data_IF_819976405870
#
_entry.id   IF_819976405870
#
_cell.length_a   1.000
_cell.length_b   1.000
_cell.length_c   1.000
_cell.angle_alpha   90.00
_cell.angle_beta   90.00
_cell.angle_gamma   90.00
#
_symmetry.space_group_name_H-M   'P 1'
#
loop_
_entity.id
_entity.type
_entity.pdbx_description
1 polymer ?
#
# COMPACT_ATOMS: atom_id res chain seq x y z
N UNK A 1 9.89 -10.61 10.55
CA UNK A 1 9.69 -9.81 9.40
C UNK A 1 10.52 -9.73 8.10
N UNK A 2 9.79 -9.65 6.88
CA UNK A 2 10.86 -9.86 6.00
C UNK A 2 11.20 -8.52 5.48
N UNK A 3 12.29 -8.25 4.94
CA UNK A 3 13.02 -6.87 4.90
C UNK A 3 12.90 -7.04 2.98
N UNK A 4 12.75 -5.61 2.27
CA UNK A 4 12.68 -5.50 1.19
C UNK A 4 13.93 -4.31 0.83
N UNK A 5 14.04 -4.42 -0.69
CA UNK A 5 15.22 -2.76 -0.57
C UNK A 5 16.64 -3.22 -0.61
N UNK A 6 17.57 -2.55 -1.40
CA UNK A 6 18.55 -2.90 -1.26
C UNK A 6 19.02 -1.10 -0.28
N UNK A 7 19.50 -0.94 0.77
CA UNK A 7 19.92 0.44 1.33
C UNK A 7 21.41 0.69 0.80
N UNK A 8 21.47 1.99 0.32
CA UNK A 8 22.09 2.63 -0.21
C UNK A 8 23.14 2.94 0.87
N UNK A 9 24.47 2.59 0.62
CA UNK A 9 25.31 2.82 1.79
C UNK A 9 25.66 4.70 2.17
N UNK A 10 26.25 4.48 3.46
CA UNK A 10 25.81 6.11 3.94
C UNK A 10 24.58 6.80 4.48
N UNK A 11 23.44 6.55 3.88
CA UNK A 11 22.17 7.04 4.12
C UNK A 11 21.78 6.46 5.43
N UNK A 12 20.94 7.39 5.73
CA UNK A 12 20.26 7.07 7.56
C UNK A 12 18.80 6.89 6.52
N UNK A 13 17.76 5.78 6.63
CA UNK A 13 16.67 5.35 6.58
C UNK A 13 15.88 5.85 8.20
N UNK A 14 14.81 6.96 7.51
CA UNK A 14 13.89 7.11 8.44
C UNK A 14 12.86 5.87 9.36
N UNK A 15 12.66 5.16 9.51
CA UNK A 15 11.79 4.30 10.35
C UNK A 15 10.42 5.27 10.13
N UNK A 16 9.05 4.38 9.74
CA UNK A 16 8.29 4.90 9.35
C UNK A 16 7.26 3.75 9.66
N UNK A 17 6.27 3.93 10.48
CA UNK A 17 5.46 2.46 10.77
C UNK A 17 4.16 2.88 10.05
N UNK A 18 3.95 1.85 9.12
CA UNK A 18 3.13 2.01 7.49
C UNK A 18 2.52 0.35 7.63
N UNK A 19 0.99 0.75 7.20
CA UNK A 19 0.34 -0.44 6.84
C UNK A 19 -0.56 -0.61 5.62
N UNK A 20 -0.69 -1.25 5.00
CA UNK A 20 -1.03 -1.52 3.76
C UNK A 20 -2.01 -2.98 3.60
N UNK A 21 -3.14 -2.34 2.23
CA UNK A 21 -4.14 -3.66 2.23
C UNK A 21 -4.29 -3.99 0.84
N UNK A 22 -4.62 -5.33 0.75
CA UNK A 22 -5.05 -5.62 -0.97
C UNK A 22 -6.71 -6.39 -0.76
N UNK A 23 -6.79 -5.66 -1.45
CA UNK A 23 -8.91 -5.84 -1.83
C UNK A 23 -9.11 -6.18 -3.01
N UNK A 24 -9.90 -7.01 -3.02
CA UNK A 24 -10.87 -7.76 -4.19
C UNK A 24 -12.13 -7.45 -4.22
N UNK A 25 -12.24 -7.16 -6.15
CA UNK A 25 -13.24 -6.90 -6.40
C UNK A 25 -14.01 -8.08 -6.73
N UNK A 26 -15.51 -7.98 -7.47
CA UNK A 26 -16.18 -8.81 -7.78
C UNK A 26 -15.78 -9.65 -9.34
N UNK A 27 -14.60 -9.18 -9.65
CA UNK A 27 -13.97 -9.36 -11.03
C UNK A 27 -12.64 -9.93 -11.15
N UNK A 28 -12.13 -10.34 -9.52
CA UNK A 28 -10.59 -10.95 -8.96
C UNK A 28 -9.62 -9.92 -9.57
N UNK A 29 -10.05 -8.42 -9.57
CA UNK A 29 -8.98 -7.32 -9.71
C UNK A 29 -8.90 -7.10 -8.21
N UNK A 30 -7.60 -6.23 -7.66
CA UNK A 30 -7.15 -5.73 -6.56
C UNK A 30 -7.07 -4.39 -7.27
N UNK A 31 -7.26 -3.81 -5.77
CA UNK A 31 -7.25 -2.13 -5.66
C UNK A 31 -5.93 -1.58 -5.66
N UNK A 32 -5.55 -0.80 -6.53
CA UNK A 32 -3.80 0.06 -6.55
C UNK A 32 -4.16 1.47 -6.44
N UNK A 33 -3.29 2.05 -5.84
CA UNK A 33 -3.25 3.42 -5.69
C UNK A 33 -2.34 3.92 -6.86
N UNK A 34 -2.39 4.32 -7.76
CA UNK A 34 -1.99 5.11 -8.37
C UNK A 34 -1.41 6.38 -8.28
N UNK A 35 -0.17 6.55 -7.97
CA UNK A 35 0.47 8.36 -7.31
C UNK A 35 1.13 8.49 -8.36
N UNK A 36 0.53 9.82 -8.81
CA UNK A 36 1.16 10.93 -9.37
C UNK A 36 1.75 12.08 -8.96
N UNK A 37 3.22 12.36 -8.79
CA UNK A 37 3.98 13.40 -8.45
C UNK A 37 4.60 14.53 -9.46
N UNK A 38 4.16 15.89 -9.41
CA UNK A 38 5.21 16.46 -10.83
C UNK A 38 6.25 16.29 -10.75
N UNK A 39 6.24 16.46 -12.23
CA UNK A 39 7.72 16.01 -12.97
C UNK A 39 8.25 14.49 -12.52
N UNK A 40 7.74 13.78 -12.48
CA UNK A 40 7.98 12.47 -12.19
C UNK A 40 6.98 11.24 -13.04
N UNK A 41 7.49 10.56 -13.09
CA UNK A 41 6.73 8.84 -13.84
C UNK A 41 5.33 8.31 -12.63
N UNK A 42 3.92 8.21 -13.04
CA UNK A 42 3.37 7.36 -12.21
C UNK A 42 3.91 6.53 -11.99
N UNK A 43 3.69 6.04 -10.51
CA UNK A 43 3.90 5.04 -9.83
C UNK A 43 2.87 3.76 -9.09
N UNK A 44 2.59 2.68 -9.05
CA UNK A 44 1.45 2.26 -8.06
C UNK A 44 1.93 1.83 -6.91
N UNK A 45 1.30 1.95 -5.40
CA UNK A 45 1.75 0.90 -4.90
C UNK A 45 0.09 0.46 -3.92
N UNK A 46 0.17 -0.42 -3.22
CA UNK A 46 -1.43 -0.67 -2.09
C UNK A 46 -1.56 -0.04 -1.76
N UNK A 47 -3.13 0.43 -1.79
CA UNK A 47 -3.17 1.68 -0.49
C UNK A 47 -3.17 1.56 0.74
N UNK A 48 -2.97 2.26 1.01
CA UNK A 48 -2.27 2.20 2.91
C UNK A 48 -1.02 3.59 3.45
N UNK A 49 -0.44 3.35 4.21
CA UNK A 49 0.44 4.59 4.62
C UNK A 49 0.88 4.41 6.14
N UNK A 50 1.53 5.28 6.45
CA UNK A 50 1.92 5.44 7.88
C UNK A 50 1.04 5.53 8.60
N UNK A 51 1.05 4.58 9.61
CA UNK A 51 0.51 5.08 11.12
C UNK A 51 0.21 5.83 12.15
N UNK A 52 -0.70 6.94 11.91
CA UNK A 52 -0.68 7.97 12.84
C UNK A 52 -1.20 7.89 14.12
N UNK A 53 0.07 8.61 14.94
CA UNK A 53 -0.44 8.37 16.59
C UNK A 53 -0.40 7.08 17.38
N UNK A 54 -1.79 7.28 17.91
CA UNK A 54 -2.34 5.63 18.41
C UNK A 54 -3.28 4.57 17.92
N UNK A 55 -3.25 5.27 16.65
CA UNK A 55 -4.01 4.31 15.47
C UNK A 55 -3.27 2.93 15.29
N UNK A 56 -4.18 1.84 15.49
CA UNK A 56 -3.60 0.65 14.90
C UNK A 56 -3.28 0.36 13.70
N UNK A 57 -2.42 -0.59 13.04
CA UNK A 57 -2.48 -0.71 11.87
C UNK A 57 -3.78 -0.82 11.08
N UNK A 58 -4.72 -2.05 11.51
CA UNK A 58 -5.95 -2.32 10.71
C UNK A 58 -6.96 -0.59 10.46
N UNK A 59 -6.60 0.11 11.80
CA UNK A 59 -7.19 1.19 11.23
C UNK A 59 -6.58 2.31 10.19
N UNK A 60 -5.62 2.74 10.42
CA UNK A 60 -4.60 2.98 9.69
C UNK A 60 -4.96 2.28 7.85
N UNK A 61 -4.98 1.46 8.03
CA UNK A 61 -5.38 0.74 6.36
C UNK A 61 -6.61 1.44 5.86
N UNK A 62 -7.50 1.31 6.98
CA UNK A 62 -9.04 2.12 6.62
C UNK A 62 -9.06 2.95 6.27
N UNK A 63 -8.65 4.33 6.94
CA UNK A 63 -8.48 5.53 7.49
C UNK A 63 -7.59 5.68 5.14
N UNK A 64 -6.84 4.89 5.53
CA UNK A 64 -5.80 5.37 4.00
C UNK A 64 -6.63 4.92 3.06
N UNK A 65 -7.24 3.54 2.65
CA UNK A 65 -7.93 3.06 1.76
C UNK A 65 -9.50 4.41 1.51
N UNK A 66 -9.82 5.09 2.50
CA UNK A 66 -10.64 6.14 2.09
C UNK A 66 -9.98 7.82 1.73
N UNK A 67 -8.96 7.68 2.09
CA UNK A 67 -8.06 8.88 1.94
C UNK A 67 -7.70 9.09 0.11
N UNK A 68 -7.58 7.39 0.03
CA UNK A 68 -6.45 7.80 -1.10
C UNK A 68 -7.69 7.48 -1.91
N UNK A 69 -8.23 6.55 -2.49
CA UNK A 69 -9.51 5.85 -3.39
C UNK A 69 -10.82 6.10 -3.33
N UNK A 70 -11.19 6.34 -1.92
CA UNK A 70 -13.00 6.65 -1.29
C UNK A 70 -13.70 5.38 -1.31
N UNK A 71 -12.71 4.20 -1.15
CA UNK A 71 -13.28 2.79 -0.78
C UNK A 71 -13.43 2.59 0.50
N UNK A 72 -14.54 2.25 1.10
CA UNK A 72 -14.58 1.67 2.52
C UNK A 72 -14.77 0.00 2.59
N UNK A 73 -13.34 0.45 3.38
CA UNK A 73 -13.51 -1.25 3.94
C UNK A 73 -13.23 -1.60 5.26
N UNK A 74 -13.33 -3.04 4.86
CA UNK A 74 -12.90 -3.62 6.94
C UNK A 74 -11.26 -4.18 6.54
N UNK A 75 -10.43 -4.40 7.33
CA UNK A 75 -9.61 -4.95 7.95
C UNK A 75 -9.70 -6.34 8.43
N UNK A 76 -8.95 -7.23 7.46
CA UNK A 76 -9.41 -8.53 7.68
C UNK A 76 -7.69 -9.25 8.37
N UNK A 77 -7.86 -10.84 7.84
CA UNK A 77 -5.92 -11.17 8.64
C UNK A 77 -4.91 -10.70 7.90
N UNK A 78 -3.88 -10.63 8.59
CA UNK A 78 -2.31 -9.95 8.02
C UNK A 78 -1.72 -11.18 6.92
N UNK A 79 -1.35 -10.74 6.25
CA UNK A 79 -0.61 -11.36 4.88
C UNK A 79 0.71 -11.75 5.24
N UNK A 80 1.07 -10.75 5.91
CA UNK A 80 2.56 -10.82 6.29
C UNK A 80 3.43 -9.40 7.11
N UNK A 81 4.53 -9.11 7.72
CA UNK A 81 4.83 -8.30 8.31
C UNK A 81 5.89 -8.44 6.97
N UNK A 82 6.53 -6.88 7.36
CA UNK A 82 7.67 -6.23 6.37
C UNK A 82 8.42 -5.12 6.49
N UNK A 83 9.56 -4.90 5.80
CA UNK A 83 9.71 -3.38 5.97
C UNK A 83 10.11 -3.19 4.52
N UNK A 84 10.18 -1.70 4.01
CA UNK A 84 11.00 -1.63 2.37
C UNK A 84 11.36 -0.29 3.20
N UNK A 85 12.59 -0.25 2.24
CA UNK A 85 13.47 0.58 1.99
C UNK A 85 13.55 1.25 1.11
N UNK A 86 13.39 2.71 0.53
CA UNK A 86 12.95 3.50 -0.72
C UNK A 86 13.30 5.15 -0.03
N UNK A 87 13.38 5.96 -1.42
CA UNK A 87 13.66 7.32 -1.20
C UNK A 87 12.60 7.42 -2.13
N UNK A 88 11.95 8.66 -0.68
CA UNK A 88 10.79 9.16 -1.28
C UNK A 88 10.44 10.03 -2.38
N UNK A 89 9.55 10.50 -3.07
CA UNK A 89 9.74 11.72 -3.89
C UNK A 89 11.00 12.59 -4.06
N UNK A 90 10.83 13.41 -2.89
CA UNK A 90 11.83 14.13 -2.46
C UNK A 90 12.91 13.82 -2.01
N UNK A 91 13.53 12.43 -2.21
CA UNK A 91 15.17 12.02 -1.71
C UNK A 91 15.19 11.78 -0.49
N UNK A 92 13.78 11.82 0.17
CA UNK A 92 14.57 11.45 1.86
C UNK A 92 14.20 9.70 1.84
N UNK A 93 15.59 9.32 3.14
CA UNK A 93 15.28 7.87 2.72
C UNK A 93 14.47 7.39 3.67
N UNK A 94 13.44 6.74 3.75
CA UNK A 94 12.91 5.82 4.47
C UNK A 94 12.67 4.70 4.36
N UNK A 95 12.14 3.76 5.78
CA UNK A 95 11.98 2.46 5.96
C UNK A 95 10.25 2.31 6.41
N UNK A 96 9.52 1.97 5.50
CA UNK A 96 8.59 1.65 5.69
C UNK A 96 8.73 -0.01 6.98
N UNK A 97 7.65 -0.01 7.76
CA UNK A 97 7.69 -1.36 8.60
C UNK A 97 6.21 -1.76 9.42
N UNK A 98 5.84 -2.60 9.08
CA UNK A 98 4.57 -2.79 9.26
C UNK A 98 3.91 -4.16 8.51
N UNK A 99 2.01 -4.29 8.81
CA UNK A 99 1.72 -5.47 8.44
C UNK A 99 0.87 -5.07 6.86
N UNK A 100 0.87 -6.08 5.69
CA UNK A 100 -0.03 -6.28 5.06
C UNK A 100 -1.19 -6.84 5.44
N UNK A 101 -2.41 -6.54 5.09
CA UNK A 101 -3.61 -7.05 5.40
C UNK A 101 -4.54 -7.43 3.93
N UNK A 102 -5.04 -8.55 4.51
CA UNK A 102 -6.27 -8.53 3.29
C UNK A 102 -7.49 -7.70 3.92
N UNK A 103 -8.16 -7.06 3.05
CA UNK A 103 -9.02 -6.04 3.32
C UNK A 103 -10.50 -6.32 2.28
N UNK A 104 -11.40 -6.29 2.76
CA UNK A 104 -12.57 -6.29 2.40
C UNK A 104 -13.24 -5.26 2.09
N UNK A 105 -13.99 -5.10 0.72
CA UNK A 105 -14.50 -3.25 0.13
C UNK A 105 -16.21 -3.80 0.75
N UNK A 106 -16.51 -2.88 1.73
CA UNK A 106 -17.84 -3.15 1.74
C UNK A 106 -18.54 -1.48 1.01
N UNK A 107 -18.21 -0.81 0.69
CA UNK A 107 -18.91 0.58 0.06
C UNK A 107 -18.01 1.54 -1.03
N UNK A 108 -18.02 2.62 -1.10
CA UNK A 108 -17.29 3.58 -2.07
C UNK A 108 -17.94 4.87 -1.21
N UNK A 109 -17.36 5.42 -1.11
CA UNK A 109 -17.91 6.85 -0.22
C UNK A 109 -16.81 8.15 -1.10
N UNK A 110 -17.14 8.52 -2.35
CA UNK A 110 -16.07 9.48 -3.10
C UNK A 110 -15.72 10.52 -1.97
N UNK A 111 -16.33 11.43 -1.54
CA UNK A 111 -15.90 12.72 -0.78
C UNK A 111 -15.20 12.19 0.15
N UNK A 112 -14.80 10.91 0.68
CA UNK A 112 -13.53 10.19 1.87
C UNK A 112 -12.46 10.60 0.80
N UNK A 113 -12.24 10.73 -0.33
CA UNK A 113 -10.88 10.40 -1.48
C UNK A 113 -10.57 12.24 -0.55
N UNK A 114 -9.65 12.15 0.09
CA UNK A 114 -8.98 13.83 -0.29
C UNK A 114 -7.46 14.10 -0.67
N UNK A 115 -6.54 13.00 -1.10
CA UNK A 115 -5.28 13.06 -1.71
C UNK A 115 -5.20 13.18 -3.57
N UNK A 116 -5.49 14.27 -3.84
CA UNK A 116 -5.65 14.51 -5.38
C UNK A 116 -4.58 14.07 -6.08
N UNK A 117 -3.26 13.87 -5.37
CA UNK A 117 -2.22 13.01 -6.19
C UNK A 117 -2.64 11.47 -6.36
N UNK A 118 -3.63 10.99 -5.94
CA UNK A 118 -3.59 9.33 -5.69
C UNK A 118 -5.13 9.34 -6.63
N UNK A 119 -5.12 8.16 -7.80
CA UNK A 119 -6.07 7.73 -7.96
C UNK A 119 -6.48 5.85 -8.10
N UNK A 120 -7.33 5.49 -7.52
CA UNK A 120 -7.88 3.85 -7.67
C UNK A 120 -8.20 3.85 -8.88
N UNK A 121 -7.11 2.11 -8.96
CA UNK A 121 -7.02 1.57 -10.34
C UNK A 121 -7.29 0.28 -9.75
N UNK A 122 -7.87 -0.68 -10.74
CA UNK A 122 -8.37 -2.08 -10.24
C UNK A 122 -7.54 -2.77 -11.50
N UNK A 123 -6.53 -3.73 -11.35
CA UNK A 123 -5.89 -4.50 -12.00
C UNK A 123 -5.84 -5.99 -11.60
N UNK A 124 -5.50 -6.85 -12.81
CA UNK A 124 -5.21 -8.12 -12.42
C UNK A 124 -3.93 -8.58 -11.09
N UNK A 125 -4.45 -9.39 -10.42
CA UNK A 125 -3.05 -9.44 -9.88
C UNK A 125 -1.75 -9.46 -10.27
N UNK A 126 -1.91 -10.45 -11.49
CA UNK A 126 -0.39 -10.69 -11.83
C UNK A 126 0.08 -9.40 -12.88
N UNK A 127 -0.91 -8.74 -12.84
CA UNK A 127 -0.45 -7.62 -13.55
C UNK A 127 -0.14 -6.57 -12.54
N UNK A 128 -0.76 -6.40 -11.46
CA UNK A 128 -0.25 -5.95 -10.02
C UNK A 128 1.22 -6.09 -9.50
N UNK A 129 1.41 -7.28 -9.33
CA UNK A 129 2.70 -7.82 -9.17
C UNK A 129 3.83 -6.95 -9.95
N UNK A 130 3.32 -7.00 -11.71
CA UNK A 130 4.13 -6.61 -12.57
C UNK A 130 4.41 -4.75 -12.03
N UNK A 131 3.53 -4.38 -12.09
CA UNK A 131 3.23 -2.66 -11.54
C UNK A 131 3.89 -2.06 -10.64
N UNK A 132 3.81 -2.59 -9.24
CA UNK A 132 4.16 -2.49 -8.14
C UNK A 132 5.48 -1.66 -7.82
N UNK A 133 5.22 -1.05 -7.50
CA UNK A 133 6.46 0.08 -7.10
C UNK A 133 7.31 -0.70 -6.02
N UNK A 134 7.13 -0.98 -4.90
CA UNK A 134 7.72 -1.87 -4.08
C UNK A 134 7.55 -3.38 -3.98
N UNK A 135 8.77 -4.08 -3.86
CA UNK A 135 9.14 -5.49 -3.86
C UNK A 135 7.75 -5.93 -2.65
N UNK A 136 8.07 -5.40 -1.51
CA UNK A 136 7.14 -6.10 -0.25
C UNK A 136 5.90 -5.82 -0.77
N UNK A 137 5.28 -4.88 -1.56
CA UNK A 137 3.80 -5.19 -1.89
C UNK A 137 3.77 -6.02 -2.88
N UNK A 138 4.49 -6.10 -3.89
CA UNK A 138 4.83 -7.33 -4.72
C UNK A 138 4.73 -8.15 -4.20
N UNK A 139 5.18 -8.75 -3.50
CA UNK A 139 5.56 -10.39 -2.48
C UNK A 139 4.55 -10.44 -1.80
N UNK A 140 3.47 -9.71 -1.18
CA UNK A 140 2.36 -9.66 -0.25
C UNK A 140 1.20 -9.83 -1.38
N UNK A 141 1.49 -9.30 -3.02
CA UNK A 141 -0.15 -9.87 -3.38
C UNK A 141 0.55 -11.15 -4.09
N UNK A 142 1.85 -11.73 -4.38
CA UNK A 142 1.63 -13.08 -4.94
C UNK A 142 1.70 -13.94 -3.54
N UNK A 143 1.97 -13.62 -2.45
CA UNK A 143 1.35 -14.50 -1.09
C UNK A 143 0.23 -14.61 -1.41
N UNK A 144 -0.54 -13.38 -1.04
CA UNK A 144 -2.03 -13.52 -1.69
C UNK A 144 -2.80 -14.31 -2.22
N UNK A 145 -2.43 -14.64 -3.74
CA UNK A 145 -2.72 -15.28 -4.27
C UNK A 145 -2.54 -16.91 -4.41
N UNK A 146 -1.55 -17.11 -3.42
CA UNK A 146 -1.50 -18.71 -2.88
C UNK A 146 -2.46 -18.99 -1.84
N UNK A 147 -3.13 -18.23 -1.44
CA UNK A 147 -3.93 -18.85 -0.80
C UNK A 147 -5.38 -19.21 -1.23
N UNK A 148 -5.69 -20.47 -0.92
CA UNK A 148 -6.36 -21.52 -1.35
C UNK A 148 -7.81 -21.16 -1.27
#
# INVERSE_FOLDING_TARGET
MLAFGAPIAGLNYKDRPAAFGVAENSLGQIALAQVTKPGKAPYFDLPGGAVDGDETEPQAVVREFGEETGLVVEAGPLIERVSQVFLKSDGQPVRNFGGIYVVRVTGLIEGLKVEDDHALVWLDPRDAVVALRHDAHAWAVAAWMRRG
#
